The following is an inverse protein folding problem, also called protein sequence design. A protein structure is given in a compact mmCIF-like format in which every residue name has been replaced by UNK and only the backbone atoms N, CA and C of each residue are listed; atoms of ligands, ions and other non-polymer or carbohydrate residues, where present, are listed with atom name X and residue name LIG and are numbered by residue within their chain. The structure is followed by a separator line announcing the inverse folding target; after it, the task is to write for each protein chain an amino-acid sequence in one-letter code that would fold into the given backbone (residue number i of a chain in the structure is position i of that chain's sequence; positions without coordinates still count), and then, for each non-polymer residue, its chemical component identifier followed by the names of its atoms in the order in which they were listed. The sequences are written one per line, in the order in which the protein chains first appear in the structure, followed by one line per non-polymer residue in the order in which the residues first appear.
data_IF_697559090964
#
_entry.id   IF_697559090964
#
_cell.length_a   1.000
_cell.length_b   1.000
_cell.length_c   1.000
_cell.angle_alpha   90.00
_cell.angle_beta   90.00
_cell.angle_gamma   90.00
#
_symmetry.space_group_name_H-M   'P 1'
#
loop_
_entity.id
_entity.type
_entity.pdbx_description
1 polymer ?
#
# COMPACT_ATOMS: atom_id res chain seq x y z
N UNK A 1 7.35 -29.06 38.26
CA UNK A 1 5.92 -28.63 37.86
C UNK A 1 5.68 -26.81 37.93
N UNK A 2 5.17 -26.35 37.36
CA UNK A 2 4.71 -26.14 36.13
C UNK A 2 5.20 -24.62 34.97
N UNK A 3 5.77 -25.40 33.67
CA UNK A 3 6.03 -23.98 32.35
C UNK A 3 5.05 -23.00 32.45
N UNK A 4 5.61 -21.77 32.66
CA UNK A 4 4.94 -20.39 31.91
C UNK A 4 6.18 -20.00 30.91
N UNK A 5 6.15 -20.50 29.90
CA UNK A 5 6.50 -19.64 28.60
C UNK A 5 5.34 -19.15 28.13
N UNK A 6 5.50 -17.98 28.25
CA UNK A 6 5.00 -16.83 27.37
C UNK A 6 6.13 -15.82 26.62
N UNK A 7 7.09 -16.04 25.65
CA UNK A 7 7.61 -15.33 24.71
C UNK A 7 6.91 -14.49 24.36
N UNK A 8 6.59 -13.43 24.79
CA UNK A 8 6.56 -12.18 24.23
C UNK A 8 7.18 -11.46 23.69
N UNK A 9 6.86 -11.58 22.57
CA UNK A 9 8.18 -11.20 20.96
C UNK A 9 6.75 -10.01 21.40
N UNK A 10 8.25 -8.93 22.16
CA UNK A 10 7.78 -7.52 21.81
C UNK A 10 8.06 -6.44 20.23
N UNK A 11 7.28 -7.27 19.58
CA UNK A 11 6.84 -6.79 18.28
C UNK A 11 7.42 -5.71 17.55
N UNK A 12 8.23 -5.12 17.30
CA UNK A 12 8.59 -3.75 16.78
C UNK A 12 7.72 -2.47 16.96
N UNK A 13 8.27 -1.93 18.43
CA UNK A 13 7.64 -0.72 19.55
C UNK A 13 6.21 -0.16 18.48
N UNK A 14 5.22 -0.79 19.30
CA UNK A 14 4.08 0.61 19.27
C UNK A 14 3.79 1.63 18.83
N UNK A 15 4.77 2.75 18.18
CA UNK A 15 5.22 3.86 17.64
C UNK A 15 3.66 4.18 17.21
N UNK A 16 3.24 4.78 17.57
CA UNK A 16 1.46 5.48 17.70
C UNK A 16 1.38 6.20 15.95
N UNK A 17 0.47 6.06 16.00
CA UNK A 17 0.32 6.93 14.74
C UNK A 17 0.84 8.34 14.31
N UNK A 18 0.45 8.98 15.49
CA UNK A 18 0.67 10.24 15.18
C UNK A 18 2.22 10.47 15.39
N UNK A 19 3.23 9.91 15.58
CA UNK A 19 4.57 9.99 15.77
C UNK A 19 5.18 10.03 14.17
N UNK A 20 4.31 9.04 13.34
CA UNK A 20 4.97 8.52 12.13
C UNK A 20 4.75 9.73 11.02
N UNK A 21 3.57 10.57 11.39
CA UNK A 21 2.46 11.68 10.57
C UNK A 21 3.21 12.70 11.01
N UNK A 22 3.87 13.04 12.79
CA UNK A 22 4.56 13.99 13.04
C UNK A 22 3.59 14.71 13.34
N UNK A 23 2.39 14.73 13.61
CA UNK A 23 0.97 15.42 14.25
C UNK A 23 -0.01 15.98 12.45
N UNK A 24 0.75 15.85 11.04
CA UNK A 24 -0.20 15.99 10.36
C UNK A 24 -1.25 15.14 9.98
N UNK A 25 -1.88 16.14 9.09
CA UNK A 25 -3.20 15.80 8.88
C UNK A 25 -3.54 14.29 8.19
N UNK A 26 -4.42 13.62 7.80
CA UNK A 26 -4.09 12.53 7.00
C UNK A 26 -5.09 13.16 5.74
N UNK A 27 -4.43 12.47 4.83
CA UNK A 27 -5.41 12.40 3.54
C UNK A 27 -6.44 12.39 3.47
N UNK A 28 -7.61 12.83 2.34
CA UNK A 28 -8.69 12.38 2.16
C UNK A 28 -8.69 11.04 1.15
N UNK A 29 -9.72 10.32 1.31
CA UNK A 29 -9.65 9.07 0.13
C UNK A 29 -9.37 9.80 -1.46
N UNK A 30 -10.26 11.18 -1.34
CA UNK A 30 -9.82 11.12 -2.74
C UNK A 30 -8.24 12.00 -3.44
N UNK A 31 -7.72 12.53 -2.29
CA UNK A 31 -6.25 13.02 -2.85
C UNK A 31 -5.44 11.70 -3.45
N UNK A 32 -5.89 10.46 -2.64
CA UNK A 32 -5.13 9.50 -2.93
C UNK A 32 -6.01 8.00 -3.05
N UNK A 33 -6.56 7.12 -3.75
CA UNK A 33 -7.75 6.11 -3.73
C UNK A 33 -7.16 5.11 -3.36
N UNK A 34 -7.27 4.41 -2.85
CA UNK A 34 -6.99 2.62 -2.16
C UNK A 34 -6.57 2.05 -3.38
N UNK A 35 -7.07 2.11 -4.80
CA UNK A 35 -6.76 1.33 -5.60
C UNK A 35 -5.77 2.32 -6.59
N UNK A 36 -5.38 3.34 -6.56
CA UNK A 36 -4.13 4.25 -7.04
C UNK A 36 -2.98 3.35 -7.17
N UNK A 37 -2.44 2.95 -8.24
CA UNK A 37 -1.18 2.62 -8.42
C UNK A 37 -0.22 3.83 -7.94
N UNK A 38 0.98 3.12 -7.61
CA UNK A 38 2.25 3.65 -7.11
C UNK A 38 3.50 3.23 -7.97
N UNK A 39 4.23 3.83 -7.99
CA UNK A 39 5.93 3.48 -8.27
C UNK A 39 6.73 4.15 -8.49
N UNK A 40 7.99 3.87 -7.83
CA UNK A 40 9.36 4.52 -8.08
C UNK A 40 9.46 5.55 -9.28
N UNK A 41 9.43 7.16 -9.73
CA UNK A 41 9.89 7.17 -10.84
C UNK A 41 11.05 6.65 -11.23
N UNK A 42 11.32 7.07 -12.18
CA UNK A 42 12.75 6.55 -12.78
C UNK A 42 13.83 7.46 -12.69
N UNK A 43 14.91 6.73 -12.61
CA UNK A 43 16.43 7.97 -11.91
C UNK A 43 16.36 8.56 -10.84
N UNK A 44 15.71 8.21 -9.41
CA UNK A 44 15.35 8.94 -8.38
C UNK A 44 16.29 8.18 -7.11
N UNK A 45 16.76 8.83 -6.11
CA UNK A 45 17.52 8.24 -5.36
C UNK A 45 16.67 8.80 -4.04
N UNK A 46 17.02 7.84 -3.01
CA UNK A 46 16.35 7.69 -1.90
C UNK A 46 16.99 8.74 -0.94
N UNK A 47 15.81 9.74 -0.57
CA UNK A 47 15.83 11.16 0.22
C UNK A 47 16.66 10.96 1.21
N UNK A 48 17.50 11.82 1.20
CA UNK A 48 19.23 11.39 2.98
C UNK A 48 17.91 11.95 3.82
N UNK A 49 18.35 11.05 4.83
CA UNK A 49 17.26 10.94 6.45
C UNK A 49 15.93 10.53 6.43
N UNK A 50 15.95 9.53 5.15
CA UNK A 50 14.41 9.27 4.90
C UNK A 50 14.14 8.04 6.10
N UNK A 51 13.00 8.81 6.87
CA UNK A 51 12.35 7.25 7.83
C UNK A 51 12.34 5.84 7.40
N UNK A 52 12.36 4.94 8.40
CA UNK A 52 12.16 3.37 8.33
C UNK A 52 11.54 3.10 6.99
N UNK A 53 9.93 3.68 7.11
CA UNK A 53 8.93 3.75 6.61
C UNK A 53 8.42 3.93 5.33
N UNK A 54 9.65 5.45 5.07
CA UNK A 54 9.51 6.04 3.98
C UNK A 54 10.99 4.83 3.03
N UNK A 55 11.72 4.61 3.73
CA UNK A 55 13.09 3.87 2.76
C UNK A 55 12.05 1.80 2.87
N UNK A 56 11.32 1.97 3.38
CA UNK A 56 10.46 0.39 3.38
C UNK A 56 9.24 0.94 1.94
N UNK A 57 8.53 1.32 2.24
CA UNK A 57 8.00 1.81 0.73
C UNK A 57 8.81 2.55 -0.58
N UNK A 58 10.07 2.86 -0.24
CA UNK A 58 11.03 2.91 -1.50
C UNK A 58 11.48 1.58 -1.76
N UNK A 59 11.67 0.63 -1.01
CA UNK A 59 12.26 -0.85 -1.50
C UNK A 59 11.06 -1.42 -2.24
N UNK A 60 10.07 -1.47 -1.63
CA UNK A 60 8.64 -1.86 -1.81
C UNK A 60 8.41 -1.53 -3.38
N UNK A 61 8.52 -0.06 -3.58
CA UNK A 61 7.61 0.54 -4.87
C UNK A 61 8.88 0.58 -5.66
N UNK A 62 10.45 -0.21 -5.83
CA UNK A 62 11.18 -0.19 -6.53
C UNK A 62 11.08 -1.29 -7.48
N UNK A 63 9.99 -2.36 -6.80
CA UNK A 63 9.52 -3.82 -7.53
C UNK A 63 8.69 -3.36 -9.18
N UNK A 64 7.84 -2.49 -8.80
CA UNK A 64 7.22 -1.78 -9.67
C UNK A 64 5.80 -1.46 -9.68
N UNK A 65 4.86 -1.63 -10.11
CA UNK A 65 3.33 -0.72 -9.73
C UNK A 65 2.61 -1.85 -8.86
N UNK A 66 2.41 -0.98 -7.37
CA UNK A 66 1.66 -1.50 -6.21
C UNK A 66 0.80 -0.50 -6.15
N UNK A 67 -0.92 -1.03 -5.80
CA UNK A 67 -2.13 -0.19 -4.98
C UNK A 67 -1.43 0.44 -3.44
N UNK A 68 -2.37 1.65 -3.30
CA UNK A 68 -2.29 2.01 -2.24
C UNK A 68 -2.44 1.23 -0.62
N UNK A 69 -2.99 0.42 -1.40
CA UNK A 69 -4.10 -0.60 -0.90
C UNK A 69 -3.06 -1.66 -0.30
N UNK A 70 -2.25 -1.91 -1.36
CA UNK A 70 -0.85 -3.43 -1.28
C UNK A 70 0.00 -2.48 -0.30
N UNK A 71 0.62 -1.38 -0.70
CA UNK A 71 1.70 -0.87 0.14
C UNK A 71 1.30 -0.54 1.65
N UNK A 72 0.15 -0.06 1.81
CA UNK A 72 -0.05 -0.56 3.41
C UNK A 72 -0.42 -1.85 3.81
N UNK A 73 -0.66 -2.50 3.43
CA UNK A 73 -0.81 -4.42 3.82
C UNK A 73 0.47 -4.59 3.69
N UNK A 74 1.38 -4.11 2.44
CA UNK A 74 2.25 -5.05 2.64
C UNK A 74 3.63 -4.55 3.64
N UNK A 75 3.50 -3.23 4.54
CA UNK A 75 4.25 -2.92 5.06
C UNK A 75 3.64 -2.88 6.59
N UNK A 76 1.97 -3.24 7.21
CA UNK A 76 1.73 -3.62 7.88
C UNK A 76 1.22 -1.76 8.47
N UNK A 77 1.22 -0.97 7.55
CA UNK A 77 0.75 0.39 7.86
C UNK A 77 -0.58 0.91 8.52
N UNK A 78 -1.32 2.16 9.17
CA UNK A 78 -2.47 2.12 8.99
C UNK A 78 -2.70 2.78 7.22
N UNK A 79 -4.05 2.70 6.71
CA UNK A 79 -4.16 3.38 5.49
C UNK A 79 -3.79 4.94 5.23
N UNK A 80 -4.27 5.15 6.03
CA UNK A 80 -3.99 6.80 6.18
C UNK A 80 -2.98 7.14 6.29
N UNK A 81 -1.81 6.93 7.18
CA UNK A 81 -0.46 6.83 7.11
C UNK A 81 0.31 6.93 5.88
N UNK A 82 0.01 5.25 5.45
CA UNK A 82 0.39 5.10 4.09
C UNK A 82 0.35 6.09 2.78
N UNK A 83 -0.94 6.83 3.00
CA UNK A 83 -1.57 8.22 2.11
C UNK A 83 -0.75 8.90 2.05
N UNK A 84 -0.17 9.33 3.60
CA UNK A 84 0.16 10.58 3.35
C UNK A 84 1.62 10.21 3.20
N UNK A 85 2.42 9.43 3.78
CA UNK A 85 3.87 9.04 3.15
C UNK A 85 4.16 8.93 1.30
N UNK A 86 3.15 8.16 0.86
CA UNK A 86 2.67 7.98 -0.47
C UNK A 86 2.53 9.71 -0.93
N UNK A 87 1.72 10.45 -0.75
CA UNK A 87 1.57 11.85 -1.19
C UNK A 87 2.45 13.04 -1.16
N UNK A 88 2.84 12.29 0.23
CA UNK A 88 4.72 13.11 -0.05
C UNK A 88 5.64 13.29 -0.92
N UNK A 89 5.91 11.85 -1.21
CA UNK A 89 6.88 11.41 -1.67
C UNK A 89 6.46 11.65 -3.21
N UNK A 90 4.99 11.65 -4.04
CA UNK A 90 4.09 12.05 -5.13
C UNK A 90 4.33 13.65 -5.26
N UNK A 91 4.57 14.65 -4.38
CA UNK A 91 4.30 15.85 -4.14
C UNK A 91 5.82 16.32 -4.81
N UNK A 92 6.64 15.50 -3.93
CA UNK A 92 8.51 15.24 -4.13
C UNK A 92 8.50 14.95 -5.62
N UNK A 93 7.70 14.21 -6.35
CA UNK A 93 8.21 14.13 -7.97
C UNK A 93 9.16 12.75 -7.70
N UNK A 94 9.24 11.59 -6.65
CA UNK A 94 9.47 10.27 -6.16
C UNK A 94 8.90 9.68 -6.50
N UNK A 95 7.76 9.58 -6.60
CA UNK A 95 6.62 8.41 -7.11
C UNK A 95 5.86 9.06 -8.49
N UNK A 96 5.70 7.67 -9.12
CA UNK A 96 4.39 8.22 -10.41
C UNK A 96 3.56 7.34 -9.93
N UNK A 97 2.44 8.21 -10.46
CA UNK A 97 0.51 8.31 -9.76
C UNK A 97 0.20 7.45 -11.01
N UNK A 98 -0.70 6.24 -11.23
CA UNK A 98 -2.03 6.12 -12.19
C UNK A 98 -3.02 5.74 -11.53
N UNK A 99 -3.73 6.63 -12.14
CA UNK A 99 -5.04 7.04 -11.19
C UNK A 99 -5.84 5.43 -10.95
N UNK A 100 -6.42 5.24 -10.43
CA UNK A 100 -7.52 3.99 -10.18
C UNK A 100 -8.21 3.77 -11.29
N UNK A 101 -8.24 2.44 -11.49
CA UNK A 101 -9.34 1.82 -12.99
C UNK A 101 -11.12 3.01 -12.24
N UNK A 102 -11.91 2.90 -13.12
CA UNK A 102 -13.09 3.27 -13.25
C UNK A 102 -13.51 2.67 -12.78
N UNK A 103 -14.93 2.98 -11.79
CA UNK A 103 -15.72 1.56 -11.17
C UNK A 103 -16.11 0.88 -12.06
N UNK A 104 -16.43 -0.63 -11.54
CA UNK A 104 -16.60 -1.90 -12.55
C UNK A 104 -18.07 -1.39 -12.96
N UNK A 105 -18.53 -1.45 -14.36
CA UNK A 105 -19.79 -0.97 -14.39
C UNK A 105 -20.65 -2.61 -14.17
N UNK A 106 -22.05 -3.06 -13.52
CA UNK A 106 -22.58 -3.63 -13.17
C UNK A 106 -22.54 -5.07 -14.58
N UNK A 107 -22.10 -6.07 -14.21
CA UNK A 107 -22.07 -7.19 -15.02
C UNK A 107 -23.04 -8.15 -14.81
N UNK A 108 -24.46 -8.72 -15.07
CA UNK A 108 -25.24 -9.81 -15.03
C UNK A 108 -24.11 -10.86 -14.31
N UNK A 109 -24.51 -11.27 -13.10
CA UNK A 109 -23.81 -12.78 -12.25
C UNK A 109 -23.48 -14.00 -13.29
N UNK A 110 -24.81 -14.05 -14.17
CA UNK A 110 -24.71 -15.27 -14.93
C UNK A 110 -23.24 -15.24 -15.89
N UNK A 111 -23.15 -14.31 -16.33
CA UNK A 111 -22.01 -14.04 -17.56
C UNK A 111 -20.94 -14.20 -16.54
N UNK A 112 -20.73 -13.77 -16.16
CA UNK A 112 -19.00 -14.19 -15.24
C UNK A 112 -19.31 -15.62 -14.64
N UNK A 113 -20.23 -15.89 -14.24
CA UNK A 113 -20.10 -17.60 -14.09
C UNK A 113 -19.67 -18.20 -15.12
N UNK A 114 -20.40 -17.77 -16.59
CA UNK A 114 -20.26 -18.54 -18.06
C UNK A 114 -18.51 -18.16 -18.40
N UNK A 115 -18.31 -17.19 -17.82
CA UNK A 115 -16.86 -16.62 -18.26
C UNK A 115 -15.89 -17.75 -17.35
N UNK A 116 -16.30 -17.44 -15.87
CA UNK A 116 -15.37 -18.19 -15.63
C UNK A 116 -15.23 -19.92 -15.78
N UNK A 117 -16.38 -20.26 -15.58
CA UNK A 117 -16.35 -21.65 -16.21
C UNK A 117 -15.62 -22.18 -17.70
N UNK A 118 -16.14 -21.08 -18.44
CA UNK A 118 -14.94 -21.08 -19.93
C UNK A 118 -13.62 -21.08 -19.31
N UNK A 119 -13.32 -20.35 -18.46
CA UNK A 119 -11.39 -19.75 -18.39
C UNK A 119 -11.25 -21.39 -17.64
N UNK A 120 -11.93 -21.89 -16.55
CA UNK A 120 -11.30 -23.37 -15.96
C UNK A 120 -11.11 -24.30 -16.78
N UNK A 121 -12.08 -24.38 -17.78
CA UNK A 121 -12.66 -25.57 -18.72
C UNK A 121 -11.42 -25.57 -19.62
N UNK A 122 -10.94 -24.35 -20.25
CA UNK A 122 -9.62 -24.12 -20.91
C UNK A 122 -8.44 -24.37 -20.54
N UNK A 123 -7.81 -23.96 -19.18
CA UNK A 123 -6.85 -23.88 -18.80
C UNK A 123 -6.49 -25.13 -17.64
N UNK A 124 -7.30 -25.80 -16.97
CA UNK A 124 -7.41 -27.30 -16.43
C UNK A 124 -7.12 -27.91 -17.17
#
# INVERSE_FOLDING_TARGET
MTTHGEDATVSSELVRSYVITGGRRLPSSDDLSLHTLVTLAPDRELPLGASPEVRAIWDLCSGGYLAVAEVAAHLGLPVGVARLLLSDLAEQGHLLRRAAPPPAQAVDRDLIEKVLYGLQSRFA
#
